data_IF_153145822181
#
_entry.id   IF_153145822181
#
_cell.length_a   1.000
_cell.length_b   1.000
_cell.length_c   1.000
_cell.angle_alpha   90.00
_cell.angle_beta   90.00
_cell.angle_gamma   90.00
#
_symmetry.space_group_name_H-M   'P 1'
#
loop_
_entity.id
_entity.type
_entity.pdbx_description
1 polymer ?
#
# COMPACT_ATOMS: atom_id res chain seq x y z
N UNK A 1 -28.79 -18.22 -3.51
CA UNK A 1 -28.06 -18.03 -5.19
C UNK A 1 -26.83 -18.89 -5.56
N UNK A 2 -27.12 -19.38 -6.57
CA UNK A 2 -25.58 -20.02 -7.02
C UNK A 2 -25.04 -19.58 -8.24
N UNK A 3 -23.80 -19.50 -8.39
CA UNK A 3 -22.93 -18.70 -8.92
C UNK A 3 -21.99 -19.67 -10.08
N UNK A 4 -22.09 -19.96 -10.90
CA UNK A 4 -21.20 -21.02 -12.03
C UNK A 4 -20.03 -19.49 -12.73
N UNK A 5 -19.29 -20.35 -13.03
CA UNK A 5 -18.29 -19.71 -13.73
C UNK A 5 -16.91 -20.70 -14.59
N UNK A 6 -16.83 -20.54 -15.80
CA UNK A 6 -16.49 -21.10 -17.04
C UNK A 6 -14.58 -20.55 -16.93
N UNK A 7 -13.75 -21.25 -17.11
CA UNK A 7 -12.46 -20.41 -17.36
C UNK A 7 -11.43 -21.59 -18.20
N UNK A 8 -11.17 -21.22 -18.94
CA UNK A 8 -10.16 -22.11 -20.50
C UNK A 8 -8.90 -21.84 -19.53
N UNK A 9 -8.79 -21.32 -18.86
CA UNK A 9 -7.04 -20.75 -18.61
C UNK A 9 -6.75 -22.02 -17.34
N UNK A 10 -5.64 -22.70 -17.40
CA UNK A 10 -5.65 -23.88 -16.94
C UNK A 10 -4.63 -22.95 -15.36
N UNK A 11 -5.15 -23.53 -14.62
CA UNK A 11 -4.86 -23.19 -13.32
C UNK A 11 -4.94 -23.32 -11.94
N UNK A 12 -4.25 -24.40 -11.19
CA UNK A 12 -4.53 -25.23 -10.38
C UNK A 12 -5.12 -24.28 -8.87
N UNK A 13 -4.79 -23.12 -8.83
CA UNK A 13 -5.02 -22.17 -7.55
C UNK A 13 -6.76 -22.20 -7.40
N UNK A 14 -6.99 -22.27 -6.35
CA UNK A 14 -8.37 -21.93 -6.09
C UNK A 14 -8.96 -21.06 -6.56
N UNK A 15 -9.93 -21.11 -6.81
CA UNK A 15 -10.86 -19.89 -7.32
C UNK A 15 -12.23 -19.70 -6.22
N UNK A 16 -12.08 -18.16 -5.84
CA UNK A 16 -12.50 -17.44 -4.86
C UNK A 16 -13.85 -16.36 -5.70
N UNK A 17 -14.92 -15.90 -4.77
CA UNK A 17 -16.23 -14.74 -4.92
C UNK A 17 -15.83 -14.47 -4.38
N UNK A 18 -15.47 -12.80 -4.51
CA UNK A 18 -15.69 -12.02 -3.53
C UNK A 18 -16.49 -10.78 -3.96
N UNK A 19 -17.57 -10.03 -3.05
CA UNK A 19 -18.36 -8.98 -3.69
C UNK A 19 -18.43 -8.23 -2.14
N UNK A 20 -19.71 -7.57 -2.08
CA UNK A 20 -20.31 -6.64 -1.56
C UNK A 20 -20.95 -7.55 0.35
N UNK A 21 -21.21 -8.68 -0.31
CA UNK A 21 -21.66 -9.95 0.94
C UNK A 21 -20.65 -10.30 1.45
N UNK A 22 -19.40 -10.02 1.07
CA UNK A 22 -18.11 -10.59 2.00
C UNK A 22 -17.32 -9.43 2.06
N UNK A 23 -17.52 -8.23 2.49
CA UNK A 23 -16.84 -7.36 2.63
C UNK A 23 -15.41 -6.76 1.78
N UNK A 24 -15.79 -7.67 -0.01
CA UNK A 24 -14.67 -7.40 -0.82
C UNK A 24 -13.05 -8.37 0.09
N UNK A 25 -13.20 -9.29 0.46
CA UNK A 25 -12.24 -10.35 1.22
C UNK A 25 -12.12 -11.74 -0.16
N UNK A 26 -10.88 -11.26 -0.94
CA UNK A 26 -10.25 -12.38 -2.22
C UNK A 26 -10.27 -13.15 -1.64
N UNK A 27 -10.03 -13.89 -0.72
CA UNK A 27 -9.54 -15.24 0.07
C UNK A 27 -10.07 -15.72 1.43
N UNK A 28 -11.76 -15.61 1.36
CA UNK A 28 -12.38 -15.90 2.46
C UNK A 28 -12.90 -17.27 1.92
N UNK A 29 -12.44 -18.09 2.55
CA UNK A 29 -12.82 -19.52 2.25
C UNK A 29 -14.09 -20.05 2.59
N UNK A 30 -14.96 -19.37 3.33
CA UNK A 30 -16.79 -19.33 3.14
C UNK A 30 -16.90 -19.05 1.66
N UNK A 31 -16.35 -18.60 1.14
CA UNK A 31 -16.33 -18.31 -0.24
C UNK A 31 -15.86 -19.12 -1.81
N UNK A 32 -15.01 -19.99 -1.24
CA UNK A 32 -14.84 -20.69 -2.12
C UNK A 32 -15.36 -21.18 -2.94
N UNK A 33 -14.83 -21.37 -4.60
CA UNK A 33 -15.70 -22.01 -5.24
C UNK A 33 -15.18 -23.48 -5.25
N UNK A 34 -16.44 -24.86 -5.46
CA UNK A 34 -15.75 -26.24 -5.71
C UNK A 34 -16.29 -26.56 -7.39
N UNK A 35 -14.78 -27.03 -7.66
CA UNK A 35 -14.49 -27.36 -9.19
C UNK A 35 -15.94 -28.51 -9.41
N UNK A 36 -16.05 -28.32 -10.27
CA UNK A 36 -17.20 -29.22 -11.39
C UNK A 36 -16.27 -30.33 -12.46
N UNK A 37 -15.41 -29.92 -12.98
CA UNK A 37 -14.02 -30.14 -14.16
C UNK A 37 -12.95 -29.32 -14.17
N UNK A 38 -12.48 -29.49 -15.27
CA UNK A 38 -11.15 -28.77 -15.20
C UNK A 38 -11.60 -26.94 -15.75
N UNK A 39 -12.40 -27.06 -16.21
CA UNK A 39 -12.77 -25.72 -16.81
C UNK A 39 -13.98 -24.91 -16.09
N UNK A 40 -14.59 -25.65 -15.53
CA UNK A 40 -16.15 -25.21 -14.47
C UNK A 40 -16.07 -25.27 -12.88
N UNK A 41 -16.68 -24.19 -12.46
CA UNK A 41 -16.51 -24.01 -11.17
C UNK A 41 -18.16 -23.80 -10.41
N UNK A 42 -17.95 -24.12 -9.09
CA UNK A 42 -19.61 -23.26 -8.64
C UNK A 42 -19.67 -22.92 -7.05
N UNK A 43 -20.42 -21.92 -6.52
CA UNK A 43 -20.30 -22.09 -5.58
C UNK A 43 -22.27 -21.49 -5.32
N UNK A 44 -22.83 -21.89 -3.95
CA UNK A 44 -23.97 -21.82 -3.81
C UNK A 44 -24.20 -21.04 -2.34
N UNK A 45 -24.66 -19.76 -2.30
CA UNK A 45 -24.23 -18.85 -1.41
C UNK A 45 -26.15 -18.80 -0.54
N UNK A 46 -26.25 -18.98 0.73
CA UNK A 46 -27.45 -18.92 1.15
C UNK A 46 -28.03 -17.70 1.07
N UNK A 47 -29.10 -17.02 0.60
CA UNK A 47 -30.02 -15.90 0.32
C UNK A 47 -30.07 -14.86 1.58
N UNK A 48 -29.87 -15.37 2.76
CA UNK A 48 -29.75 -14.78 3.75
C UNK A 48 -28.50 -13.68 3.75
N UNK A 49 -27.24 -14.54 3.40
CA UNK A 49 -25.96 -13.49 2.86
C UNK A 49 -25.64 -12.79 2.19
N UNK A 50 -26.78 -12.61 1.13
CA UNK A 50 -26.48 -11.84 0.26
C UNK A 50 -27.48 -10.68 0.23
N UNK A 51 -27.34 -9.65 -0.32
CA UNK A 51 -28.24 -7.99 -0.76
C UNK A 51 -28.79 -8.60 -1.98
N UNK A 52 -30.02 -7.77 -1.83
CA UNK A 52 -30.45 -7.82 -3.63
C UNK A 52 -29.75 -6.86 -4.26
N UNK A 53 -28.95 -6.36 -4.23
CA UNK A 53 -28.24 -5.97 -5.47
C UNK A 53 -26.75 -6.63 -5.22
N UNK A 54 -26.20 -7.31 -5.47
CA UNK A 54 -24.66 -8.29 -5.58
C UNK A 54 -24.02 -7.61 -6.73
N UNK A 55 -22.72 -6.57 -6.28
CA UNK A 55 -21.59 -6.80 -6.99
C UNK A 55 -19.99 -7.91 -6.43
N UNK A 56 -19.94 -8.16 -7.33
CA UNK A 56 -18.97 -9.28 -7.08
C UNK A 56 -17.93 -9.09 -8.08
N UNK A 57 -16.74 -9.95 -7.72
CA UNK A 57 -15.57 -10.40 -8.81
C UNK A 57 -14.84 -12.15 -8.66
N UNK A 58 -14.48 -12.41 -9.40
CA UNK A 58 -13.78 -13.60 -9.42
C UNK A 58 -12.23 -13.50 -9.30
N UNK A 59 -11.50 -14.27 -7.99
CA UNK A 59 -10.00 -14.47 -7.72
C UNK A 59 -9.39 -15.66 -7.96
N UNK A 60 -8.37 -15.59 -7.67
CA UNK A 60 -7.56 -16.52 -7.62
C UNK A 60 -6.86 -16.57 -6.03
N UNK A 61 -7.73 -16.02 -5.10
CA UNK A 61 -7.16 -16.30 -3.80
C UNK A 61 -6.36 -14.51 -3.37
N UNK A 62 -6.41 -13.88 -4.10
CA UNK A 62 -5.85 -12.95 -3.69
C UNK A 62 -6.17 -11.55 -5.06
N UNK A 63 -6.33 -10.59 -4.57
CA UNK A 63 -6.50 -9.04 -5.48
C UNK A 63 -5.36 -8.90 -6.61
N UNK A 64 -4.03 -9.72 -6.29
CA UNK A 64 -3.03 -9.54 -7.05
C UNK A 64 -3.24 -10.67 -8.36
N UNK A 65 -3.95 -11.69 -8.00
CA UNK A 65 -4.83 -12.56 -9.15
C UNK A 65 -5.66 -12.32 -9.52
N UNK A 66 -6.60 -11.59 -9.70
CA UNK A 66 -8.41 -11.15 -10.01
C UNK A 66 -8.54 -11.82 -11.26
N UNK A 67 -9.48 -11.68 -11.61
CA UNK A 67 -9.85 -12.07 -13.12
C UNK A 67 -9.52 -11.07 -14.08
N UNK A 68 -9.47 -11.60 -15.60
CA UNK A 68 -9.28 -10.46 -16.49
C UNK A 68 -9.56 -10.76 -17.46
N UNK A 69 -9.76 -9.79 -18.88
CA UNK A 69 -10.63 -9.71 -19.82
C UNK A 69 -9.24 -10.98 -20.72
N UNK A 70 -9.80 -11.14 -22.00
CA UNK A 70 -8.72 -11.85 -23.02
C UNK A 70 -8.01 -11.05 -23.72
N UNK A 71 -7.80 -9.38 -23.53
CA UNK A 71 -6.90 -8.85 -23.79
C UNK A 71 -5.60 -8.53 -22.61
N UNK A 72 -5.97 -8.78 -21.21
CA UNK A 72 -4.93 -8.60 -19.57
C UNK A 72 -6.36 -7.63 -19.47
N UNK A 73 -6.78 -7.10 -19.58
CA UNK A 73 -7.19 -5.83 -18.84
C UNK A 73 -8.12 -5.76 -17.95
N UNK A 74 -8.00 -5.48 -16.77
CA UNK A 74 -8.99 -5.24 -16.01
C UNK A 74 -10.54 -5.14 -15.99
N UNK A 75 -11.18 -5.74 -15.22
CA UNK A 75 -12.58 -6.22 -16.06
C UNK A 75 -13.39 -5.39 -14.68
N UNK A 76 -14.85 -4.32 -14.85
CA UNK A 76 -15.59 -4.20 -14.03
C UNK A 76 -16.02 -4.97 -13.21
N UNK A 77 -16.64 -4.98 -12.10
CA UNK A 77 -17.10 -5.46 -10.91
C UNK A 77 -18.67 -6.16 -11.72
N UNK A 78 -18.79 -7.37 -12.08
CA UNK A 78 -19.99 -8.17 -11.89
C UNK A 78 -21.32 -7.29 -11.16
N UNK A 79 -22.47 -7.57 -11.75
CA UNK A 79 -23.34 -6.81 -11.07
C UNK A 79 -24.76 -8.22 -11.53
N UNK A 80 -25.14 -8.44 -10.23
CA UNK A 80 -26.36 -9.51 -10.39
C UNK A 80 -27.46 -9.42 -9.30
N UNK A 81 -29.19 -9.56 -10.11
CA UNK A 81 -29.99 -9.48 -8.59
C UNK A 81 -29.83 -10.84 -8.03
N UNK A 82 -30.53 -10.87 -6.73
CA UNK A 82 -30.30 -12.30 -5.83
C UNK A 82 -31.57 -12.98 -6.62
N UNK A 83 -32.75 -12.02 -7.03
CA UNK A 83 -33.57 -12.46 -7.87
C UNK A 83 -33.68 -13.36 -9.06
N UNK A 84 -32.45 -13.81 -9.58
CA UNK A 84 -32.46 -14.20 -10.93
C UNK A 84 -31.79 -15.62 -10.04
N UNK A 85 -31.67 -15.57 -8.99
CA UNK A 85 -31.08 -17.23 -8.76
C UNK A 85 -29.72 -17.70 -9.08
N UNK A 86 -29.33 -17.68 -10.09
CA UNK A 86 -28.06 -18.05 -10.89
C UNK A 86 -27.78 -17.37 -11.40
N UNK A 87 -26.15 -17.19 -11.83
CA UNK A 87 -25.09 -17.04 -12.77
C UNK A 87 -24.57 -17.74 -13.38
N UNK A 88 -24.42 -17.35 -14.80
CA UNK A 88 -23.05 -18.55 -15.32
C UNK A 88 -22.37 -17.56 -15.97
N UNK A 89 -20.78 -17.12 -15.65
CA UNK A 89 -20.02 -16.13 -15.92
C UNK A 89 -18.47 -16.96 -16.64
N UNK A 90 -17.86 -16.23 -17.50
CA UNK A 90 -16.86 -16.52 -18.14
C UNK A 90 -15.77 -15.87 -17.32
N UNK A 91 -14.50 -16.28 -17.05
CA UNK A 91 -13.24 -15.57 -17.06
C UNK A 91 -12.36 -16.08 -17.92
N UNK A 92 -11.51 -14.98 -18.72
CA UNK A 92 -10.95 -15.25 -20.09
C UNK A 92 -9.22 -15.64 -19.69
N UNK A 93 -8.84 -14.95 -18.58
CA UNK A 93 -7.48 -14.76 -17.90
C UNK A 93 -7.62 -14.62 -16.73
N UNK A 94 -6.71 -14.80 -16.17
CA UNK A 94 -6.06 -14.41 -14.34
C UNK A 94 -4.79 -13.80 -14.55
N UNK A 95 -5.05 -12.84 -13.36
CA UNK A 95 -3.79 -11.64 -13.38
C UNK A 95 -3.01 -13.29 -11.92
N UNK A 96 -1.91 -12.89 -12.07
CA UNK A 96 -0.69 -13.85 -11.54
C UNK A 96 0.36 -12.16 -10.91
N UNK A 97 0.53 -12.29 -9.62
CA UNK A 97 1.21 -11.75 -8.36
C UNK A 97 1.04 -10.20 -8.88
N UNK A 98 0.10 -9.62 -9.77
CA UNK A 98 -0.13 -8.24 -10.25
C UNK A 98 0.00 -8.46 -11.32
N UNK A 99 0.99 -8.80 -12.58
CA UNK A 99 0.97 -8.77 -13.82
C UNK A 99 -0.23 -9.81 -14.54
N UNK A 100 -0.15 -8.96 -15.88
CA UNK A 100 0.38 -8.17 -16.47
C UNK A 100 0.63 -6.88 -16.34
N UNK A 101 1.80 -6.02 -16.13
CA UNK A 101 1.78 -4.63 -16.25
C UNK A 101 1.89 -3.75 -17.55
N UNK A 102 1.04 -2.77 -17.01
CA UNK A 102 0.62 -1.42 -18.78
C UNK A 102 2.08 -0.40 -18.91
N UNK A 103 2.64 -0.38 -19.47
CA UNK A 103 3.50 0.59 -19.85
C UNK A 103 3.09 1.75 -19.97
N UNK A 104 2.01 2.05 -20.52
CA UNK A 104 1.86 3.59 -20.67
C UNK A 104 1.08 3.81 -19.43
N UNK A 105 0.94 3.00 -17.92
CA UNK A 105 0.35 3.46 -16.70
C UNK A 105 1.81 3.77 -15.96
N UNK A 106 2.84 3.29 -16.53
CA UNK A 106 4.15 3.89 -15.60
C UNK A 106 3.97 5.18 -15.01
N UNK A 107 4.97 5.16 -13.87
CA UNK A 107 5.61 6.33 -13.59
C UNK A 107 6.51 6.41 -14.16
N UNK A 108 6.73 8.35 -14.34
CA UNK A 108 7.96 9.23 -14.86
C UNK A 108 9.19 9.15 -13.40
N UNK A 109 9.56 7.95 -13.69
CA UNK A 109 10.64 8.21 -12.48
C UNK A 109 11.82 9.65 -13.13
N UNK A 110 12.03 10.20 -11.87
CA UNK A 110 13.11 11.21 -12.43
C UNK A 110 13.61 11.25 -11.06
N UNK A 111 15.23 11.44 -11.07
CA UNK A 111 16.31 12.24 -10.04
C UNK A 111 16.15 13.90 -9.83
N UNK A 112 15.56 13.79 -8.33
CA UNK A 112 15.39 15.06 -7.84
C UNK A 112 17.15 15.76 -7.86
N UNK A 113 17.54 14.79 -7.35
CA UNK A 113 19.07 15.09 -7.15
C UNK A 113 19.94 14.11 -7.06
N UNK A 114 20.72 13.64 -7.48
CA UNK A 114 22.18 12.31 -7.15
C UNK A 114 23.19 12.96 -5.95
N UNK A 115 23.05 14.37 -5.87
CA UNK A 115 23.48 14.68 -4.38
C UNK A 115 22.58 15.97 -3.92
N UNK A 116 21.32 15.25 -3.22
CA UNK A 116 20.98 16.33 -2.38
C UNK A 116 21.48 16.63 -1.26
N UNK A 117 21.82 18.06 -1.10
CA UNK A 117 22.41 18.53 0.08
C UNK A 117 21.40 18.13 1.53
N UNK A 118 21.93 17.78 2.89
CA UNK A 118 21.19 17.63 3.71
C UNK A 118 22.05 18.31 5.15
N UNK A 119 21.74 19.88 5.20
CA UNK A 119 22.08 20.48 5.93
C UNK A 119 22.29 20.04 7.48
N UNK A 120 20.78 18.87 7.81
CA UNK A 120 20.47 18.90 9.24
C UNK A 120 21.65 17.26 9.43
N UNK A 121 22.47 17.06 8.82
CA UNK A 121 23.35 15.37 8.62
C UNK A 121 24.21 15.78 7.75
N UNK A 122 25.02 17.15 7.29
CA UNK A 122 26.10 17.78 6.79
C UNK A 122 26.90 16.48 5.33
N UNK A 123 25.43 16.04 4.91
CA UNK A 123 26.08 15.38 3.44
C UNK A 123 25.09 15.08 2.73
N UNK A 124 25.55 13.93 1.72
CA UNK A 124 24.69 14.25 0.49
C UNK A 124 23.43 12.96 0.41
N UNK A 125 22.20 12.86 -0.39
CA UNK A 125 21.93 12.09 -0.77
C UNK A 125 21.17 11.81 -2.47
N UNK A 126 21.24 10.75 -2.74
CA UNK A 126 20.06 10.63 -3.77
C UNK A 126 18.92 10.63 -3.30
N UNK A 127 18.03 11.27 -4.15
CA UNK A 127 16.57 11.22 -4.10
C UNK A 127 15.46 11.27 -5.26
N UNK A 128 14.81 10.48 -5.69
CA UNK A 128 13.85 10.13 -6.34
C UNK A 128 12.86 10.93 -6.82
N UNK A 129 11.97 11.24 -7.66
CA UNK A 129 10.09 11.30 -7.55
C UNK A 129 10.39 10.15 -8.39
N UNK A 130 9.21 9.43 -8.36
CA UNK A 130 7.89 8.71 -9.22
C UNK A 130 6.71 9.68 -9.75
N UNK A 131 6.38 10.35 -10.43
CA UNK A 131 5.81 10.91 -11.18
C UNK A 131 4.51 10.12 -12.06
N UNK A 132 3.08 10.37 -11.33
CA UNK A 132 2.08 9.53 -12.07
C UNK A 132 2.15 9.77 -13.63
N UNK A 133 1.51 8.34 -14.13
CA UNK A 133 1.40 8.46 -15.52
C UNK A 133 0.79 9.98 -16.78
N UNK A 134 0.16 10.52 -15.41
CA UNK A 134 -0.44 11.48 -16.35
C UNK A 134 -0.20 13.14 -15.67
N UNK A 135 1.20 13.01 -15.05
CA UNK A 135 1.26 14.22 -14.26
C UNK A 135 2.15 15.05 -15.39
N UNK A 136 2.44 14.92 -16.72
CA UNK A 136 2.81 15.59 -17.43
C UNK A 136 2.07 16.10 -18.64
N UNK A 137 1.13 15.75 -18.84
CA UNK A 137 -0.34 15.86 -19.22
C UNK A 137 -1.44 16.48 -18.77
N UNK A 138 -1.51 16.45 -17.55
CA UNK A 138 -2.24 17.47 -17.18
C UNK A 138 -1.75 18.35 -15.27
N UNK A 139 -2.77 19.30 -15.76
CA UNK A 139 -2.16 20.33 -14.52
C UNK A 139 -2.80 19.69 -12.95
N UNK A 140 -2.91 18.86 -12.80
CA UNK A 140 -3.60 18.01 -11.54
C UNK A 140 -2.07 18.10 -10.39
N UNK A 141 -2.90 18.55 -9.19
CA UNK A 141 -1.95 18.40 -7.84
C UNK A 141 -2.20 17.26 -7.20
N UNK A 142 -1.13 16.50 -6.81
CA UNK A 142 -0.44 15.48 -6.35
C UNK A 142 -0.85 14.90 -4.67
N UNK A 143 -1.39 14.01 -3.97
CA UNK A 143 -0.50 13.91 -2.88
C UNK A 143 0.54 13.35 -3.10
N UNK A 144 1.51 13.62 -1.88
CA UNK A 144 2.86 12.75 -1.77
C UNK A 144 2.98 11.95 -0.21
N UNK A 145 3.98 10.49 -0.98
CA UNK A 145 4.19 9.67 0.38
C UNK A 145 5.69 9.65 0.42
N UNK A 146 6.48 10.28 0.85
CA UNK A 146 7.84 9.56 1.16
C UNK A 146 7.80 8.53 1.71
N UNK A 147 9.27 7.40 1.09
CA UNK A 147 9.54 6.02 1.05
C UNK A 147 10.70 6.33 0.97
N UNK A 148 11.61 5.15 2.47
CA UNK A 148 12.59 5.30 3.14
C UNK A 148 13.46 3.68 1.85
N UNK A 149 14.75 3.87 1.87
CA UNK A 149 15.52 2.73 1.27
C UNK A 149 14.76 2.42 -0.16
N UNK A 150 14.93 4.12 -1.00
CA UNK A 150 14.87 4.14 -2.68
C UNK A 150 15.20 3.22 -3.56
N UNK A 151 16.55 2.40 -3.61
CA UNK A 151 17.26 1.21 -4.24
C UNK A 151 16.69 -0.25 -3.76
N UNK A 152 15.82 -0.08 -2.85
CA UNK A 152 14.93 -1.52 -2.57
C UNK A 152 13.96 -1.44 -3.01
N UNK A 153 13.04 -0.06 -3.96
CA UNK A 153 11.67 0.31 -3.84
C UNK A 153 11.34 -0.12 -5.66
N UNK A 154 11.93 0.34 -6.66
CA UNK A 154 12.04 0.09 -8.15
C UNK A 154 13.21 -0.29 -8.80
N UNK A 155 13.35 0.19 -10.13
CA UNK A 155 14.27 -0.25 -10.99
C UNK A 155 14.82 -2.01 -10.78
N UNK A 156 16.26 -1.74 -11.04
CA UNK A 156 16.83 -3.48 -10.49
C UNK A 156 16.26 -3.55 -8.86
N UNK A 157 16.16 -3.08 -8.07
CA UNK A 157 16.74 -2.85 -6.97
C UNK A 157 17.95 -3.48 -6.33
N UNK A 158 17.66 -4.38 -5.41
CA UNK A 158 19.03 -4.33 -4.75
C UNK A 158 19.01 -5.69 -3.99
N UNK A 159 20.61 -6.01 -3.05
CA UNK A 159 20.84 -7.46 -2.83
C UNK A 159 20.00 -8.14 -2.05
N UNK A 160 18.58 -7.30 -1.51
CA UNK A 160 17.29 -7.65 -0.69
C UNK A 160 16.08 -8.21 -1.20
N UNK A 161 16.05 -7.68 -2.66
CA UNK A 161 15.23 -7.53 -3.35
C UNK A 161 14.62 -6.37 -3.92
N UNK A 162 13.43 -6.42 -4.51
CA UNK A 162 12.36 -5.13 -4.96
C UNK A 162 11.10 -5.32 -4.99
N UNK A 163 10.49 -3.91 -4.55
CA UNK A 163 9.22 -4.16 -4.06
C UNK A 163 8.64 -3.49 -5.34
N UNK A 164 8.93 -3.30 -6.64
CA UNK A 164 8.44 -2.86 -7.96
C UNK A 164 7.69 -2.01 -7.78
N UNK A 165 7.20 -0.88 -7.25
CA UNK A 165 6.59 0.02 -6.63
C UNK A 165 6.31 0.61 -7.99
N UNK A 166 7.11 1.18 -9.03
CA UNK A 166 6.83 1.39 -10.22
C UNK A 166 5.42 0.86 -11.14
N UNK A 167 5.63 -0.50 -10.72
CA UNK A 167 4.92 -1.93 -11.81
C UNK A 167 3.49 -1.72 -10.96
N UNK A 168 3.33 -1.55 -9.26
CA UNK A 168 2.45 -1.22 -8.22
C UNK A 168 1.63 -0.18 -9.01
N UNK A 169 2.27 0.99 -8.72
CA UNK A 169 1.81 2.22 -9.07
C UNK A 169 0.72 2.09 -10.51
N UNK A 170 1.67 1.29 -11.72
CA UNK A 170 1.10 1.40 -12.82
C UNK A 170 -0.41 0.72 -12.76
N UNK A 171 -0.59 -0.24 -12.12
CA UNK A 171 -1.77 -0.64 -12.08
C UNK A 171 -2.85 -0.19 -11.12
N UNK A 172 -2.18 0.67 -10.43
CA UNK A 172 -2.95 1.75 -9.11
C UNK A 172 -3.44 2.55 -10.27
N UNK A 173 -2.43 2.96 -11.18
CA UNK A 173 -3.02 4.31 -12.21
C UNK A 173 -4.08 3.50 -13.02
N UNK A 174 -3.93 2.20 -13.57
CA UNK A 174 -5.03 1.56 -13.65
C UNK A 174 -7.17 1.20 -13.41
N UNK A 175 -6.45 1.21 -12.36
CA UNK A 175 -7.65 1.58 -11.35
C UNK A 175 -8.11 2.67 -10.89
N UNK A 176 -7.36 3.81 -11.54
CA UNK A 176 -8.11 5.02 -11.43
C UNK A 176 -7.61 5.60 -10.05
N UNK A 177 -6.45 5.06 -9.21
CA UNK A 177 -5.78 5.40 -7.94
C UNK A 177 -4.70 5.39 -8.04
N UNK A 178 -4.03 5.64 -9.15
CA UNK A 178 -2.32 6.20 -9.73
C UNK A 178 -2.34 7.54 -9.05
N UNK A 179 -3.28 8.62 -8.80
CA UNK A 179 -2.82 10.18 -8.75
C UNK A 179 -1.87 9.78 -6.64
N UNK A 180 -0.87 10.29 -6.94
CA UNK A 180 0.41 9.61 -5.80
C UNK A 180 1.59 10.11 -6.39
N UNK A 181 1.84 11.02 -5.90
CA UNK A 181 3.41 11.24 -6.14
C UNK A 181 4.28 10.44 -5.01
N UNK A 182 5.51 9.89 -5.66
CA UNK A 182 6.46 9.09 -4.89
C UNK A 182 7.60 9.74 -4.25
N UNK A 183 7.85 10.26 -3.44
CA UNK A 183 9.20 10.83 -3.15
C UNK A 183 10.74 9.83 -2.42
N UNK A 184 11.12 9.02 -3.10
CA UNK A 184 11.90 8.11 -2.90
C UNK A 184 13.24 8.01 -2.39
N UNK A 185 13.93 8.10 -1.40
CA UNK A 185 14.81 8.46 -0.62
C UNK A 185 16.15 7.28 -0.57
N UNK A 186 17.19 7.01 -0.57
CA UNK A 186 17.84 6.18 -0.73
C UNK A 186 18.50 6.45 0.77
N UNK A 187 18.79 4.88 1.61
CA UNK A 187 19.59 5.17 2.37
C UNK A 187 21.05 5.61 2.57
N UNK A 188 21.55 5.64 3.54
CA UNK A 188 22.84 6.28 3.41
C UNK A 188 24.24 5.41 3.90
N UNK A 189 23.58 3.96 3.32
CA UNK A 189 24.84 2.91 2.97
C UNK A 189 24.94 2.32 4.77
N UNK A 190 26.10 2.95 4.94
CA UNK A 190 26.88 2.05 6.23
C UNK A 190 26.42 3.85 7.78
N UNK A 191 26.05 4.87 7.22
CA UNK A 191 25.02 5.53 8.14
C UNK A 191 23.63 5.28 8.28
N UNK A 192 23.30 4.11 7.21
CA UNK A 192 21.74 3.89 7.06
C UNK A 192 21.03 3.61 8.91
N UNK A 193 22.08 3.01 9.86
CA UNK A 193 21.21 2.25 10.84
C UNK A 193 21.90 3.70 11.60
N UNK A 194 22.28 4.48 11.79
CA UNK A 194 22.81 5.62 12.41
C UNK A 194 21.35 6.68 12.00
N UNK A 195 21.20 7.12 11.25
CA UNK A 195 20.31 7.56 10.67
C UNK A 195 18.72 7.35 10.64
N UNK A 196 18.19 5.68 10.46
CA UNK A 196 16.96 5.50 11.20
C UNK A 196 17.14 5.21 12.82
N UNK A 197 17.77 4.66 13.37
CA UNK A 197 17.72 5.10 15.25
C UNK A 197 17.79 6.40 15.67
N UNK A 198 16.27 6.88 16.17
CA UNK A 198 16.14 7.92 16.76
C UNK A 198 17.07 8.43 17.86
N UNK A 199 17.10 7.73 19.06
CA UNK A 199 18.23 7.67 20.21
C UNK A 199 18.32 6.76 21.18
N UNK A 200 18.77 5.66 20.59
CA UNK A 200 18.75 4.04 20.69
C UNK A 200 20.60 4.07 20.91
N UNK A 201 21.80 4.36 21.56
CA UNK A 201 23.47 4.03 21.45
C UNK A 201 23.61 2.81 21.58
N UNK A 202 22.43 1.75 22.54
CA UNK A 202 22.81 -0.07 22.49
C UNK A 202 22.87 -0.49 20.91
N UNK A 203 21.85 0.14 19.85
CA UNK A 203 21.94 -0.22 18.75
C UNK A 203 22.55 0.61 17.40
N UNK A 204 22.79 1.95 17.78
CA UNK A 204 23.75 2.46 17.04
C UNK A 204 24.36 3.57 17.79
N UNK A 205 25.53 3.80 17.86
CA UNK A 205 26.40 5.27 18.98
C UNK A 205 26.39 6.10 17.80
N UNK A 206 25.95 6.92 18.80
CA UNK A 206 26.15 8.23 17.99
C UNK A 206 24.67 8.32 16.99
N UNK A 207 23.20 7.97 17.54
CA UNK A 207 22.13 7.83 16.38
C UNK A 207 21.62 9.58 15.74
N UNK A 208 21.40 9.45 14.64
CA UNK A 208 21.27 10.70 13.46
C UNK A 208 19.80 10.77 13.49
N UNK A 209 18.76 10.04 13.63
CA UNK A 209 17.52 10.34 13.57
C UNK A 209 16.38 11.14 13.32
N UNK A 210 16.73 11.95 14.84
CA UNK A 210 16.15 13.51 14.92
C UNK A 210 16.90 14.24 13.71
N UNK A 211 18.02 14.03 13.32
CA UNK A 211 18.46 14.84 12.19
C UNK A 211 17.84 14.72 10.83
N UNK A 212 17.52 13.29 10.66
CA UNK A 212 17.58 13.31 9.47
C UNK A 212 15.32 13.22 9.51
N UNK A 213 14.81 13.03 10.46
CA UNK A 213 13.49 13.41 10.40
C UNK A 213 13.15 14.52 9.87
N UNK A 214 14.42 16.07 10.83
CA UNK A 214 14.19 16.93 10.30
C UNK A 214 14.55 17.30 8.92
N UNK A 215 15.37 16.36 8.30
CA UNK A 215 16.18 16.83 6.87
C UNK A 215 14.67 16.81 6.17
N UNK A 216 14.00 15.36 6.72
CA UNK A 216 12.76 15.66 5.77
C UNK A 216 11.68 16.57 5.84
N UNK A 217 11.48 16.69 6.93
CA UNK A 217 10.51 17.71 6.87
C UNK A 217 10.37 19.11 6.93
N UNK A 218 11.91 19.79 7.32
CA UNK A 218 12.07 20.97 7.37
C UNK A 218 12.63 21.56 5.79
N UNK A 219 13.59 20.42 5.36
CA UNK A 219 14.04 20.53 4.04
C UNK A 219 13.65 19.83 2.58
N UNK A 220 13.58 18.57 2.90
CA UNK A 220 12.78 17.72 1.65
C UNK A 220 12.01 18.06 1.15
N UNK A 221 10.79 18.14 2.15
CA UNK A 221 9.20 18.59 1.94
C UNK A 221 8.76 19.66 1.36
N UNK A 222 9.72 20.88 1.74
CA UNK A 222 9.75 22.40 1.47
C UNK A 222 10.05 21.93 -0.22
N UNK A 223 11.44 21.60 -0.29
CA UNK A 223 11.92 22.14 -1.78
C UNK A 223 10.78 20.86 -2.53
N UNK A 224 10.49 20.10 -2.49
CA UNK A 224 8.93 19.06 -3.22
C UNK A 224 8.27 20.21 -3.15
N UNK A 225 7.35 20.78 -2.13
CA UNK A 225 6.27 21.35 -2.14
C UNK A 225 6.46 22.73 -3.59
N UNK A 226 7.98 23.30 -3.42
CA UNK A 226 7.91 24.22 -4.26
C UNK A 226 8.35 23.70 -6.04
N UNK A 227 8.61 22.68 -5.89
CA UNK A 227 9.13 21.98 -7.20
C UNK A 227 8.34 21.55 -8.12
N UNK A 228 7.66 20.66 -7.52
CA UNK A 228 6.34 19.76 -8.07
C UNK A 228 4.99 19.99 -7.93
N UNK A 229 4.09 19.53 -8.17
CA UNK A 229 2.68 19.72 -8.57
C UNK A 229 1.67 19.48 -6.99
N UNK A 230 2.26 19.63 -6.08
CA UNK A 230 2.04 18.57 -5.11
C UNK A 230 0.58 19.43 -4.25
N UNK A 231 -0.26 18.31 -3.47
CA UNK A 231 -1.09 19.12 -2.65
C UNK A 231 -0.85 19.46 -1.18
N UNK A 232 -0.54 20.49 -0.80
CA UNK A 232 1.04 20.51 0.39
C UNK A 232 0.34 20.41 1.75
N UNK A 233 -0.88 20.28 1.78
CA UNK A 233 -1.30 20.44 3.31
C UNK A 233 -1.24 18.91 3.67
N UNK A 234 -1.00 18.31 5.11
CA UNK A 234 -1.01 17.27 5.51
C UNK A 234 -1.53 16.24 5.54
N UNK A 235 -2.95 16.53 5.12
CA UNK A 235 -4.22 15.30 5.06
C UNK A 235 -3.75 14.84 3.19
N UNK A 236 -2.92 15.36 2.69
CA UNK A 236 -2.44 14.95 1.26
C UNK A 236 -0.54 14.39 1.57
N UNK A 237 -0.03 14.64 2.76
CA UNK A 237 0.87 14.22 2.91
C UNK A 237 1.31 13.00 3.81
N UNK A 238 1.80 11.93 3.12
CA UNK A 238 2.33 10.14 3.89
C UNK A 238 4.12 10.19 3.86
N UNK A 239 4.15 9.47 4.99
CA UNK A 239 5.20 8.81 5.12
C UNK A 239 5.70 7.18 4.90
N UNK A 240 6.70 6.33 4.99
CA UNK A 240 6.86 4.93 5.03
C UNK A 240 7.92 4.40 4.61
N UNK A 241 7.81 3.13 5.30
CA UNK A 241 8.51 2.46 4.56
C UNK A 241 9.27 0.70 5.39
N UNK A 242 9.80 0.24 5.10
CA UNK A 242 9.89 -1.50 6.18
C UNK A 242 11.11 -1.20 7.31
N UNK A 243 10.73 -2.50 8.01
CA UNK A 243 11.46 -2.27 8.72
C UNK A 243 12.23 -1.20 9.56
N UNK A 244 13.48 -0.84 9.55
CA UNK A 244 14.10 0.61 9.78
C UNK A 244 13.53 1.88 9.77
N UNK A 245 13.59 1.51 8.46
CA UNK A 245 12.73 2.78 7.44
C UNK A 245 11.45 2.67 8.04
N UNK A 246 10.45 2.13 8.15
CA UNK A 246 9.20 1.82 8.85
C UNK A 246 9.51 2.48 10.26
N UNK A 247 10.22 1.79 11.38
CA UNK A 247 10.28 2.57 12.71
C UNK A 247 10.66 4.12 12.34
N UNK A 248 11.60 4.39 11.67
CA UNK A 248 12.08 6.40 11.29
C UNK A 248 10.64 6.64 10.94
N UNK A 249 10.18 6.34 10.30
CA UNK A 249 8.59 6.81 9.63
C UNK A 249 7.62 6.73 11.00
N UNK A 250 7.17 6.21 12.23
CA UNK A 250 6.68 6.24 13.02
C UNK A 250 7.35 7.61 13.83
N UNK A 251 8.36 7.39 14.09
CA UNK A 251 9.22 8.52 14.79
C UNK A 251 8.73 9.84 14.19
N UNK A 252 8.90 9.76 12.85
CA UNK A 252 8.43 11.01 12.10
C UNK A 252 7.16 11.54 11.80
N UNK A 253 5.80 10.48 12.46
CA UNK A 253 4.62 10.80 11.77
C UNK A 253 4.47 11.20 13.54
N UNK A 254 4.54 10.73 14.48
CA UNK A 254 4.75 11.32 16.16
C UNK A 254 5.12 12.46 16.52
N UNK A 255 6.56 13.20 15.91
CA UNK A 255 6.68 14.00 16.12
C UNK A 255 6.76 15.35 15.59
N UNK A 256 5.79 15.18 14.17
CA UNK A 256 5.28 16.20 12.90
C UNK A 256 4.18 15.56 12.84
N UNK A 257 3.25 15.42 13.48
CA UNK A 257 1.84 15.15 13.03
C UNK A 257 1.55 15.96 12.17
N UNK A 258 1.47 17.84 12.19
CA UNK A 258 1.36 18.77 11.57
C UNK A 258 1.62 18.24 9.93
N UNK A 259 2.78 17.53 9.54
CA UNK A 259 3.43 17.65 8.31
C UNK A 259 2.87 16.10 7.99
N UNK A 260 2.41 15.60 8.67
CA UNK A 260 2.17 13.79 8.42
C UNK A 260 0.79 13.30 8.63
N UNK A 261 -0.42 13.10 7.67
CA UNK A 261 -1.36 12.24 8.23
C UNK A 261 -1.99 11.08 8.02
N UNK A 262 -0.49 10.32 7.24
CA UNK A 262 -0.60 9.28 6.56
C UNK A 262 0.75 7.85 7.10
N UNK A 263 1.00 6.96 7.37
CA UNK A 263 1.85 6.22 7.83
C UNK A 263 1.88 5.25 7.12
N UNK A 264 2.32 4.37 6.34
CA UNK A 264 2.68 3.14 5.57
C UNK A 264 4.33 2.72 6.31
N UNK A 265 3.56 1.46 7.45
CA UNK A 265 4.60 1.36 8.66
C UNK A 265 4.55 -0.21 8.08
N UNK A 266 5.58 -0.89 7.32
CA UNK A 266 5.90 -2.47 7.19
C UNK A 266 6.65 -3.29 7.76
N UNK A 267 6.68 -4.59 8.41
CA UNK A 267 7.51 -5.22 9.55
C UNK A 267 8.50 -4.14 10.39
N UNK A 268 7.53 -3.49 11.03
CA UNK A 268 8.43 -2.15 11.67
C UNK A 268 9.67 -2.88 12.80
N UNK A 269 10.96 -2.15 13.16
CA UNK A 269 11.73 -2.52 13.76
C UNK A 269 11.65 -2.03 15.00
N UNK A 270 10.27 -2.20 15.72
CA UNK A 270 9.58 -2.17 17.46
C UNK A 270 10.59 -2.76 18.33
N UNK A 271 11.34 -4.01 17.88
CA UNK A 271 12.35 -4.09 19.31
C UNK A 271 13.26 -3.35 19.45
N UNK A 272 13.58 -2.57 18.54
CA UNK A 272 14.44 -1.06 19.09
C UNK A 272 13.96 -0.27 19.89
N UNK A 273 12.68 -0.11 20.09
CA UNK A 273 11.83 0.54 21.17
C UNK A 273 11.16 -0.60 22.26
N UNK A 274 11.18 -1.31 22.51
CA UNK A 274 10.45 -2.35 23.02
C UNK A 274 9.22 -1.79 24.27
N UNK A 275 9.60 -0.78 24.57
CA UNK A 275 8.38 -0.03 25.78
C UNK A 275 7.47 0.58 25.07
N UNK A 276 7.57 0.85 23.76
CA UNK A 276 6.94 2.06 22.92
C UNK A 276 6.53 3.09 23.23
N UNK A 277 7.97 3.84 23.90
CA UNK A 277 8.16 5.01 24.42
C UNK A 277 8.85 6.19 23.67
N UNK A 278 7.40 6.25 22.27
CA UNK A 278 8.35 7.36 21.44
C UNK A 278 7.51 8.30 21.89
N UNK A 279 8.89 9.60 21.61
CA UNK A 279 8.19 10.73 21.68
C UNK A 279 7.13 11.38 21.09
N UNK A 280 6.53 12.06 21.03
CA UNK A 280 5.35 12.19 20.32
C UNK A 280 4.54 13.71 20.67
N UNK A 281 4.71 14.65 19.51
CA UNK A 281 3.94 15.98 19.89
C UNK A 281 2.35 15.73 20.06
N UNK A 282 1.77 16.43 21.14
CA UNK A 282 0.60 16.29 21.56
C UNK A 282 0.07 17.84 21.15
N UNK A 283 -0.88 17.64 20.62
CA UNK A 283 -1.40 19.20 20.30
C UNK A 283 -2.72 18.89 21.31
N UNK A 284 -3.30 20.24 21.82
CA UNK A 284 -5.15 20.26 22.38
C UNK A 284 -6.51 19.72 21.51
N UNK A 285 -5.94 19.88 19.91
CA UNK A 285 -7.03 19.31 19.48
C UNK A 285 -6.13 17.88 18.72
N UNK A 286 -5.91 17.07 18.70
CA UNK A 286 -5.80 16.04 18.21
C UNK A 286 -5.58 15.93 16.60
N UNK A 287 -4.27 15.67 15.84
CA UNK A 287 -4.68 15.42 14.45
C UNK A 287 -5.12 13.77 14.02
N UNK A 288 -5.60 14.06 13.32
CA UNK A 288 -6.28 12.44 12.92
C UNK A 288 -4.83 11.88 11.72
N UNK A 289 -4.69 10.45 12.33
CA UNK A 289 -3.67 9.69 11.70
C UNK A 289 -4.20 8.44 10.96
N UNK A 290 -3.63 8.05 10.12
CA UNK A 290 -3.97 6.73 9.40
C UNK A 290 -2.80 5.85 9.27
N UNK A 291 -2.74 5.20 9.64
CA UNK A 291 -1.38 4.40 10.06
C UNK A 291 -2.17 2.93 9.47
N UNK A 292 -0.94 2.00 8.14
CA UNK A 292 -0.95 0.95 8.07
C UNK A 292 -0.04 -0.03 8.27
N UNK A 293 -0.31 -0.84 9.27
CA UNK A 293 0.33 -1.84 9.53
C UNK A 293 0.47 -2.95 8.85
N UNK A 294 1.60 -3.66 8.44
CA UNK A 294 1.98 -5.04 7.94
C UNK A 294 3.03 -5.69 8.52
N UNK A 295 2.82 -7.02 8.64
CA UNK A 295 3.68 -8.16 8.87
C UNK A 295 3.70 -9.02 8.51
N UNK A 296 4.73 -10.33 8.26
CA UNK A 296 4.74 -11.91 8.12
C UNK A 296 4.31 -12.22 8.94
N UNK A 297 3.85 -13.75 9.09
CA UNK A 297 3.85 -14.72 10.51
C UNK A 297 4.91 -15.22 10.20
N UNK A 298 5.77 -15.43 9.21
CA UNK A 298 6.81 -16.31 8.96
C UNK A 298 8.15 -15.79 9.88
N UNK A 299 7.90 -14.26 9.71
CA UNK A 299 8.67 -13.41 10.13
C UNK A 299 9.59 -13.65 12.36
N UNK A 300 8.77 -14.57 12.59
CA UNK A 300 8.00 -14.99 13.40
C UNK A 300 7.29 -14.47 14.60
N UNK A 301 6.76 -15.17 15.82
CA UNK A 301 6.24 -14.87 16.83
C UNK A 301 6.78 -13.69 17.58
N UNK A 302 7.60 -12.85 17.62
CA UNK A 302 8.17 -11.76 17.98
C UNK A 302 7.45 -10.77 17.08
N UNK A 303 7.86 -10.44 15.61
CA UNK A 303 7.07 -9.58 14.91
C UNK A 303 5.99 -9.27 14.96
N UNK A 304 4.97 -10.33 14.90
CA UNK A 304 3.62 -10.55 14.94
C UNK A 304 3.06 -10.17 16.64
N UNK A 305 3.38 -10.21 17.75
CA UNK A 305 3.22 -9.41 18.73
C UNK A 305 3.64 -8.19 19.26
N UNK A 306 5.07 -7.91 18.88
CA UNK A 306 5.25 -6.84 18.67
C UNK A 306 4.46 -5.66 17.82
N UNK A 307 4.07 -6.17 17.19
CA UNK A 307 2.75 -5.40 16.11
C UNK A 307 1.64 -5.34 16.85
N UNK A 308 0.72 -6.38 17.77
CA UNK A 308 -0.05 -6.44 18.03
C UNK A 308 -0.18 -5.48 19.86
N UNK A 309 1.37 -5.81 20.01
CA UNK A 309 1.46 -4.43 21.39
C UNK A 309 1.53 -2.86 20.91
N UNK A 310 2.29 -2.85 19.84
CA UNK A 310 1.81 -0.86 19.27
C UNK A 310 0.83 -1.21 19.12
N UNK A 311 -0.57 -1.67 18.33
CA UNK A 311 -1.44 -1.47 18.25
C UNK A 311 -2.55 -1.30 19.24
N UNK A 312 -2.30 -1.97 20.56
CA UNK A 312 -2.63 -1.79 21.80
C UNK A 312 -2.36 -0.86 22.76
N UNK A 313 -1.21 -0.09 22.62
CA UNK A 313 -0.72 1.18 23.04
C UNK A 313 -1.36 2.72 21.96
N UNK A 314 -1.41 2.28 20.52
CA UNK A 314 -2.45 3.44 19.85
C UNK A 314 -3.55 3.41 20.65
N UNK A 315 -4.33 2.09 20.41
CA UNK A 315 -5.56 2.63 20.82
C UNK A 315 -5.83 3.01 22.33
N UNK A 316 -4.74 2.80 23.16
CA UNK A 316 -5.01 3.61 24.38
C UNK A 316 -4.93 4.82 24.70
N UNK A 317 -3.75 5.47 23.54
CA UNK A 317 -3.45 6.41 23.49
C UNK A 317 -4.99 7.51 22.74
N UNK A 318 -5.68 6.82 21.74
CA UNK A 318 -6.86 7.34 21.56
C UNK A 318 -7.87 7.57 22.22
N UNK A 319 -8.01 6.29 23.60
CA UNK A 319 -9.04 6.46 24.65
C UNK A 319 -9.02 7.39 25.46
N UNK A 320 -7.41 7.71 25.81
CA UNK A 320 -7.22 8.66 26.30
C UNK A 320 -7.23 9.96 25.98
N UNK A 321 -7.31 10.35 24.45
CA UNK A 321 -8.37 11.55 23.78
C UNK A 321 -6.83 12.31 23.72
N UNK A 322 -5.27 11.77 23.34
CA UNK A 322 -4.01 12.13 23.39
C UNK A 322 -3.78 12.42 21.47
N UNK A 323 -4.48 11.11 21.44
CA UNK A 323 -4.53 11.70 19.93
C UNK A 323 -5.46 10.98 19.13
N UNK A 324 -5.53 11.19 17.63
CA UNK A 324 -6.29 10.38 17.05
C UNK A 324 -5.94 9.96 15.99
N UNK A 325 -6.57 8.56 16.21
CA UNK A 325 -5.21 7.53 15.71
C UNK A 325 -6.99 6.83 14.83
N UNK A 326 -7.03 6.28 13.17
CA UNK A 326 -7.59 5.54 12.57
C UNK A 326 -6.25 4.76 12.08
N UNK A 327 -6.36 3.27 12.34
CA UNK A 327 -5.17 2.39 11.99
C UNK A 327 -5.57 0.97 11.79
N UNK A 328 -5.14 0.30 10.38
CA UNK A 328 -5.47 -0.92 10.32
C UNK A 328 -3.89 -1.96 10.03
N UNK A 329 -4.56 -3.11 10.39
CA UNK A 329 -3.03 -4.38 10.30
C UNK A 329 -3.70 -5.09 9.18
N UNK A 330 -2.66 -5.73 8.80
CA UNK A 330 -2.54 -7.32 7.92
C UNK A 330 -1.55 -7.77 8.09
N UNK A 331 -1.77 -8.90 8.57
CA UNK A 331 -0.84 -9.83 9.10
C UNK A 331 -0.80 -11.07 7.67
N UNK A 332 0.45 -11.92 6.95
CA UNK A 332 0.40 -12.33 6.52
C UNK A 332 0.84 -13.67 6.86
N UNK A 333 0.34 -14.92 6.80
CA UNK A 333 0.53 -15.71 7.40
C UNK A 333 2.00 -16.67 7.35
N UNK A 334 1.89 -16.53 5.85
CA UNK A 334 3.16 -16.80 4.74
C UNK A 334 4.28 -15.73 4.66
N UNK A 335 4.15 -14.26 5.21
CA UNK A 335 4.62 -13.25 4.69
C UNK A 335 5.87 -13.46 5.47
N UNK A 336 7.04 -13.33 5.13
CA UNK A 336 8.86 -13.49 5.69
C UNK A 336 9.29 -11.77 5.37
N UNK A 337 10.74 -11.77 6.25
CA UNK A 337 10.57 -10.21 6.15
C UNK A 337 11.64 -9.97 4.97
N UNK A 338 11.00 -10.06 3.61
CA UNK A 338 11.37 -9.48 2.57
C UNK A 338 10.37 -8.96 1.57
N UNK A 339 11.10 -7.99 1.09
CA UNK A 339 11.14 -7.23 -0.52
C UNK A 339 9.38 -7.51 -1.06
N UNK A 340 9.78 -9.07 -1.49
CA UNK A 340 8.42 -9.86 -2.22
C UNK A 340 7.31 -9.48 -1.68
N UNK A 341 7.29 -9.40 -0.53
CA UNK A 341 6.03 -9.42 0.74
C UNK A 341 5.25 -8.03 0.77
N UNK A 342 6.35 -7.21 0.85
CA UNK A 342 5.93 -5.72 0.69
C UNK A 342 5.55 -4.84 -0.50
N UNK A 343 6.40 -5.74 -1.49
CA UNK A 343 5.61 -5.41 -3.13
C UNK A 343 4.16 -5.92 -3.50
N UNK A 344 4.15 -7.25 -2.58
CA UNK A 344 2.35 -7.67 -2.71
C UNK A 344 1.48 -6.65 -1.44
N UNK A 345 1.94 -6.56 -0.77
CA UNK A 345 1.18 -5.23 0.44
C UNK A 345 0.89 -3.94 -0.01
N UNK A 346 1.68 -3.62 -0.75
CA UNK A 346 1.94 -1.97 -1.34
C UNK A 346 0.97 -1.27 -1.68
N UNK A 347 -0.08 -1.91 -2.69
CA UNK A 347 -1.01 -1.83 -3.24
C UNK A 347 -2.53 -1.43 -2.23
N UNK A 348 -2.47 -2.33 -1.73
CA UNK A 348 -3.56 -2.37 -0.58
C UNK A 348 -3.49 -1.57 0.70
N UNK A 349 -2.59 -0.74 1.02
CA UNK A 349 -2.03 0.16 1.81
C UNK A 349 -1.85 1.81 0.90
N UNK A 350 -1.95 1.59 0.06
CA UNK A 350 -1.84 2.85 -0.97
C UNK A 350 -3.45 3.29 -1.00
N UNK A 351 -4.18 2.20 -1.33
CA UNK A 351 -5.71 2.63 -1.71
C UNK A 351 -6.20 3.17 -0.24
N UNK A 352 -6.06 2.34 1.20
CA UNK A 352 -6.73 2.97 2.08
C UNK A 352 -6.04 3.58 2.84
N UNK A 353 -4.83 4.37 2.76
CA UNK A 353 -4.22 5.58 3.25
C UNK A 353 -4.74 6.92 1.85
N UNK A 354 -5.01 7.01 1.09
CA UNK A 354 -5.37 8.20 -0.13
C UNK A 354 -6.45 7.22 -0.90
N UNK A 355 -7.18 6.71 -0.61
CA UNK A 355 -8.45 6.68 -1.41
C UNK A 355 -9.80 6.13 -0.79
N UNK A 356 -9.41 5.73 0.66
CA UNK A 356 -10.79 5.59 1.63
C UNK A 356 -11.65 4.53 1.13
N UNK A 357 -11.26 3.52 1.01
CA UNK A 357 -12.00 2.69 0.65
C UNK A 357 -13.45 2.37 1.09
N UNK A 358 -14.35 3.28 1.49
CA UNK A 358 -15.57 3.10 1.63
C UNK A 358 -16.16 2.88 0.70
N UNK A 359 -15.36 3.73 -0.99
CA UNK A 359 -15.44 3.61 -1.93
C UNK A 359 -15.44 2.33 -3.15
N UNK A 360 -16.28 1.10 -2.82
CA UNK A 360 -15.55 0.46 -3.75
C UNK A 360 -15.12 -0.06 -5.15
N UNK A 361 -14.38 -0.59 -5.80
CA UNK A 361 -12.76 -0.97 -6.13
C UNK A 361 -13.67 -0.74 -7.35
N UNK A 362 -15.32 0.09 -8.09
CA UNK A 362 -15.81 0.07 -9.44
C UNK A 362 -16.47 1.07 -9.34
N UNK A 363 -15.84 2.88 -9.28
CA UNK A 363 -16.61 3.62 -10.20
C UNK A 363 -15.45 4.13 -11.41
N UNK A 364 -14.88 2.95 -11.56
CA UNK A 364 -13.74 2.83 -13.24
C UNK A 364 -14.60 3.17 -14.39
N UNK A 365 -15.16 4.31 -14.84
CA UNK A 365 -15.20 4.23 -16.44
C UNK A 365 -14.31 4.33 -17.32
N UNK A 366 -14.61 3.05 -17.89
CA UNK A 366 -14.17 2.98 -19.33
C UNK A 366 -13.59 4.23 -20.34
N UNK A 367 -12.55 5.00 -20.25
CA UNK A 367 -12.37 5.62 -20.91
C UNK A 367 -12.24 4.79 -22.40
N UNK A 368 -12.68 3.98 -23.26
CA UNK A 368 -13.21 4.10 -24.32
C UNK A 368 -12.72 5.32 -24.94
N UNK A 369 -11.67 6.20 -25.07
CA UNK A 369 -11.63 6.67 -26.49
C UNK A 369 -11.84 5.80 -27.51
N UNK A 370 -12.78 5.91 -28.11
CA UNK A 370 -12.56 5.35 -29.33
C UNK A 370 -11.72 6.53 -30.50
N UNK A 371 -10.70 5.92 -30.66
CA UNK A 371 -9.89 6.37 -31.74
C UNK A 371 -10.65 6.06 -32.80
N UNK A 372 -11.77 7.03 -33.25
CA UNK A 372 -12.30 7.11 -34.44
C UNK A 372 -11.59 7.72 -35.25
N UNK A 373 -11.14 7.32 -36.44
CA UNK A 373 -10.71 7.96 -37.53
C UNK A 373 -9.04 8.00 -37.79
#
# INVERSE_FOLDING_TARGET
MRFEIHTEEKDDRPVFITGNFNSWNPKDYGFQLKKIDQANYFIEIDDQALPDDIEYKFTKGGWENVELDSYGNITPNRKAKKSVGKTSDSVEKWRLNWGPFKEEYYPTAEVISENFYIPQLDRYRKVWALLPYDYHTTDKRYPVLYLQDAQNLFNEGSGFGNWEIDKKLSILAEYGRGDLIIIAIEHGSEERIKEYIFDNDHVANGSEGKKYIRFIADTLKPFVDENYRTKKDRDNTGIGGSSLGALISIYSGFLYPEVYSKLLIFSPSLWVEPNNNFPMMNFRVPFKTKIYLYGGGQEGSKMVKRIHIFEEYLKKWEEKKLFDFEFKTNINPEGTHNEFYWSQEFPRAIEWLFYDNTENPVEVKPQQQSIKN
#
